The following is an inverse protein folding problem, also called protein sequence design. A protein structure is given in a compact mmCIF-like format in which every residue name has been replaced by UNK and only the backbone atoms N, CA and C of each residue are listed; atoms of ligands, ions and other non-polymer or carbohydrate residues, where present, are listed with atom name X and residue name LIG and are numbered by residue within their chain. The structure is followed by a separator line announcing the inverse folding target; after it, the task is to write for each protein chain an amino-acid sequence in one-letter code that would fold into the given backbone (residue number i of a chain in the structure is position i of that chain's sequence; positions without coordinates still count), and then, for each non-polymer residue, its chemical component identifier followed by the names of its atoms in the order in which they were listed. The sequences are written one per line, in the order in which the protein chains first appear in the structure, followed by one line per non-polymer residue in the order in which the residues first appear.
data_IF_998455124901
#
_entry.id   IF_998455124901
#
_cell.length_a   1.000
_cell.length_b   1.000
_cell.length_c   1.000
_cell.angle_alpha   90.00
_cell.angle_beta   90.00
_cell.angle_gamma   90.00
#
_symmetry.space_group_name_H-M   'P 1'
#
loop_
_entity.id
_entity.type
_entity.pdbx_description
1 polymer ?
#
# COMPACT_ATOMS: atom_id res chain seq x y z
N UNK A 1 3.58 -16.84 49.19
CA UNK A 1 3.28 -16.49 48.21
C UNK A 1 4.84 -16.30 47.08
N UNK A 2 5.20 -16.24 46.16
CA UNK A 2 6.37 -16.34 45.53
C UNK A 2 6.38 -15.08 45.03
N UNK A 3 8.11 -14.65 45.48
CA UNK A 3 8.38 -13.00 45.42
C UNK A 3 9.62 -13.36 44.35
N UNK A 4 9.77 -11.85 43.32
CA UNK A 4 10.64 -11.94 42.55
C UNK A 4 11.73 -10.18 42.57
N UNK A 5 12.65 -10.21 42.21
CA UNK A 5 13.08 -8.83 42.26
C UNK A 5 12.81 -8.11 40.95
N UNK A 6 11.96 -7.27 41.07
CA UNK A 6 11.85 -6.06 39.54
C UNK A 6 13.04 -5.60 39.35
N UNK A 7 12.83 -5.45 37.23
CA UNK A 7 13.93 -6.27 37.01
C UNK A 7 14.51 -4.62 36.87
N UNK A 8 13.68 -3.62 37.10
CA UNK A 8 14.45 -2.37 37.16
C UNK A 8 15.42 -1.74 38.39
N UNK A 9 14.41 -1.67 39.03
CA UNK A 9 14.70 -1.20 40.81
C UNK A 9 15.38 -2.45 42.17
N UNK A 10 15.37 -3.63 41.67
CA UNK A 10 15.00 -4.65 42.64
C UNK A 10 14.38 -5.20 43.66
N UNK A 11 13.57 -3.85 43.74
CA UNK A 11 12.69 -4.13 44.94
C UNK A 11 11.64 -5.57 44.67
N UNK A 12 11.51 -6.12 45.82
CA UNK A 12 10.72 -7.41 45.57
C UNK A 12 9.36 -7.06 45.35
N UNK A 13 8.58 -8.16 44.34
CA UNK A 13 7.14 -8.08 43.57
C UNK A 13 6.91 -9.00 43.57
N UNK A 14 5.49 -9.37 43.83
CA UNK A 14 4.80 -10.61 43.27
C UNK A 14 5.51 -11.43 41.91
N UNK A 15 5.39 -12.52 41.76
CA UNK A 15 5.99 -12.97 40.92
C UNK A 15 5.65 -12.97 39.35
N UNK A 16 3.72 -12.45 39.43
CA UNK A 16 3.26 -12.72 37.81
C UNK A 16 3.15 -11.06 37.94
N UNK A 17 3.78 -10.12 38.65
CA UNK A 17 4.33 -8.80 38.29
C UNK A 17 5.23 -8.50 37.34
N UNK A 18 5.15 -7.69 35.97
CA UNK A 18 6.17 -7.43 35.38
C UNK A 18 7.15 -6.16 35.92
N UNK A 19 6.72 -5.45 36.46
CA UNK A 19 7.36 -4.51 37.07
C UNK A 19 6.75 -3.73 38.37
N UNK A 20 7.46 -2.77 39.56
CA UNK A 20 6.81 -2.28 40.54
C UNK A 20 5.95 -1.18 39.85
N UNK A 21 5.00 -0.73 40.76
CA UNK A 21 4.18 0.17 40.40
C UNK A 21 4.74 1.53 39.89
N UNK A 22 5.86 2.06 40.49
CA UNK A 22 6.75 3.19 40.35
C UNK A 22 7.73 3.13 39.14
N UNK A 23 7.88 1.75 38.49
CA UNK A 23 8.59 1.48 37.69
C UNK A 23 7.80 0.85 36.16
N UNK A 24 6.59 0.73 36.45
CA UNK A 24 6.05 0.37 35.42
C UNK A 24 5.51 1.40 34.48
N UNK A 25 5.16 3.05 34.76
CA UNK A 25 5.07 3.59 33.82
C UNK A 25 6.45 4.25 33.04
N UNK A 26 7.29 4.06 33.54
CA UNK A 26 8.61 4.50 32.83
C UNK A 26 9.22 3.30 31.88
N UNK A 27 8.41 1.97 32.40
CA UNK A 27 9.02 0.65 31.40
C UNK A 27 8.01 0.99 29.83
N UNK A 28 6.94 0.87 30.47
CA UNK A 28 5.73 1.52 29.45
C UNK A 28 6.22 2.26 28.49
N UNK A 29 6.41 3.45 28.97
CA UNK A 29 7.20 4.71 27.85
C UNK A 29 8.64 4.32 26.91
N UNK A 30 9.51 3.81 27.45
CA UNK A 30 10.28 3.06 26.85
C UNK A 30 9.95 2.61 25.87
N UNK A 31 8.96 1.03 26.35
CA UNK A 31 8.32 0.48 25.13
C UNK A 31 7.71 1.25 24.24
N UNK A 32 6.96 2.03 24.42
CA UNK A 32 6.04 2.88 23.33
C UNK A 32 7.36 3.62 22.45
N UNK A 33 8.56 4.34 23.03
CA UNK A 33 8.89 5.08 22.06
C UNK A 33 9.93 4.11 21.48
N UNK A 34 10.20 2.92 21.91
CA UNK A 34 10.87 1.80 21.03
C UNK A 34 10.02 1.65 20.05
N UNK A 35 8.73 1.48 20.08
CA UNK A 35 7.77 0.63 19.28
C UNK A 35 7.41 1.74 17.68
N UNK A 36 7.43 3.10 18.34
CA UNK A 36 7.52 4.21 17.67
C UNK A 36 8.34 4.34 16.39
N UNK A 37 10.18 4.63 17.53
CA UNK A 37 11.36 4.87 16.60
C UNK A 37 11.31 3.36 15.80
N UNK A 38 11.13 1.84 15.93
CA UNK A 38 11.22 1.22 14.97
C UNK A 38 9.90 1.09 13.96
N UNK A 39 8.54 1.61 13.93
CA UNK A 39 7.51 2.12 12.91
C UNK A 39 8.06 2.92 12.05
N UNK A 40 9.18 3.88 12.57
CA UNK A 40 9.71 5.02 11.45
C UNK A 40 10.50 4.45 10.96
N UNK A 41 11.43 3.72 11.60
CA UNK A 41 12.36 2.66 10.57
C UNK A 41 12.09 2.37 9.41
N UNK A 42 11.06 1.43 9.99
CA UNK A 42 10.12 0.61 9.14
C UNK A 42 9.60 1.39 7.66
N UNK A 43 9.32 2.07 8.15
CA UNK A 43 8.50 3.03 6.62
C UNK A 43 9.48 4.10 6.26
N UNK A 44 10.71 4.13 6.92
CA UNK A 44 12.26 4.64 6.50
C UNK A 44 12.48 3.84 5.15
N UNK A 45 12.72 2.78 5.43
CA UNK A 45 13.21 1.06 4.70
C UNK A 45 11.69 1.34 4.06
N UNK A 46 11.20 1.02 3.42
CA UNK A 46 10.27 0.98 3.05
C UNK A 46 10.30 2.04 1.89
N UNK A 47 10.20 3.43 2.45
CA UNK A 47 9.97 4.12 1.51
C UNK A 47 11.31 4.15 0.40
N UNK A 48 12.47 3.93 1.39
CA UNK A 48 14.18 3.68 0.22
C UNK A 48 13.27 2.24 -0.91
N UNK A 49 13.16 1.28 -0.53
CA UNK A 49 12.83 0.50 -1.41
C UNK A 49 11.58 0.67 -2.62
N UNK A 50 10.79 1.31 -1.79
CA UNK A 50 9.64 2.37 -2.97
C UNK A 50 10.24 2.78 -4.14
N UNK A 51 11.39 4.02 -3.15
CA UNK A 51 12.07 5.23 -4.78
C UNK A 51 13.24 4.17 -5.27
N UNK A 52 13.82 3.22 -4.85
CA UNK A 52 14.98 2.75 -5.63
C UNK A 52 14.20 1.98 -6.72
N UNK A 53 13.04 1.23 -6.42
CA UNK A 53 12.14 0.44 -7.32
C UNK A 53 12.04 1.54 -8.65
N UNK A 54 11.36 2.89 -8.37
CA UNK A 54 10.85 4.10 -9.00
C UNK A 54 11.86 4.77 -9.83
N UNK A 55 12.97 4.60 -9.40
CA UNK A 55 14.07 5.32 -9.73
C UNK A 55 14.87 4.01 -11.01
N UNK A 56 14.16 2.81 -11.13
CA UNK A 56 14.46 2.01 -12.17
C UNK A 56 13.47 2.17 -13.22
N UNK A 57 12.65 3.14 -13.17
CA UNK A 57 11.78 2.90 -14.08
C UNK A 57 12.08 4.01 -15.13
N UNK A 58 11.46 4.39 -16.29
CA UNK A 58 11.60 4.72 -17.71
C UNK A 58 11.54 6.47 -17.11
N UNK A 59 12.45 7.05 -17.26
CA UNK A 59 12.58 8.16 -16.97
C UNK A 59 11.32 9.13 -17.86
N UNK A 60 11.38 8.63 -19.12
CA UNK A 60 10.05 9.24 -19.53
C UNK A 60 8.43 8.88 -18.89
N UNK A 61 7.90 8.16 -18.38
CA UNK A 61 7.07 7.63 -17.73
C UNK A 61 6.94 8.70 -16.47
N UNK A 62 8.15 8.67 -15.65
CA UNK A 62 8.35 9.54 -14.61
C UNK A 62 7.95 10.89 -14.58
N UNK A 63 8.84 11.40 -15.88
CA UNK A 63 8.56 12.89 -15.90
C UNK A 63 7.02 13.25 -16.48
N UNK A 64 6.27 11.85 -17.41
CA UNK A 64 4.91 12.61 -17.83
C UNK A 64 4.26 12.41 -16.35
N UNK A 65 4.00 11.06 -15.61
CA UNK A 65 3.43 11.15 -13.92
C UNK A 65 3.40 12.67 -13.68
N UNK A 66 4.75 13.43 -13.34
CA UNK A 66 5.18 14.29 -12.45
C UNK A 66 4.42 15.95 -13.57
N UNK A 67 4.17 15.42 -14.54
CA UNK A 67 3.96 16.58 -15.48
C UNK A 67 2.56 17.66 -14.94
N UNK A 68 2.95 18.74 -15.16
CA UNK A 68 1.64 20.22 -14.72
C UNK A 68 0.75 19.58 -16.06
N UNK A 69 0.31 19.21 -16.96
CA UNK A 69 -0.44 18.52 -17.99
C UNK A 69 -1.44 16.83 -17.36
N UNK A 70 -0.67 16.37 -16.72
CA UNK A 70 -1.17 15.21 -16.53
C UNK A 70 -2.02 14.92 -15.09
N UNK A 71 -1.37 15.71 -13.97
CA UNK A 71 -1.94 16.86 -12.78
C UNK A 71 -3.28 17.41 -12.77
N UNK A 72 -3.31 18.02 -13.61
CA UNK A 72 -4.20 18.64 -14.26
C UNK A 72 -5.58 17.76 -14.72
N UNK A 73 -4.94 16.90 -15.80
CA UNK A 73 -5.94 16.50 -16.39
C UNK A 73 -6.33 15.13 -15.56
N UNK A 74 -5.46 14.34 -14.63
CA UNK A 74 -6.14 13.28 -13.65
C UNK A 74 -6.53 14.01 -12.70
N UNK A 75 -6.91 15.14 -12.08
CA UNK A 75 -7.34 15.71 -11.26
C UNK A 75 -8.88 16.48 -12.23
N UNK A 76 -9.21 16.81 -12.90
CA UNK A 76 -9.81 17.04 -14.04
C UNK A 76 -10.83 15.81 -14.09
N UNK A 77 -9.98 14.50 -14.67
CA UNK A 77 -11.05 13.48 -14.80
C UNK A 77 -11.60 13.09 -13.38
N UNK A 78 -11.03 12.79 -11.97
CA UNK A 78 -11.80 12.71 -11.15
C UNK A 78 -12.87 13.49 -10.47
N UNK A 79 -13.02 15.05 -11.23
CA UNK A 79 -13.90 15.69 -10.89
C UNK A 79 -15.14 15.47 -11.57
N UNK A 80 -14.42 15.04 -12.99
CA UNK A 80 -16.05 14.32 -13.91
C UNK A 80 -16.75 13.69 -13.20
N UNK A 81 -15.76 12.29 -13.19
CA UNK A 81 -16.42 11.54 -12.17
C UNK A 81 -17.54 11.69 -11.07
N UNK A 82 -17.22 12.41 -10.31
CA UNK A 82 -17.52 13.07 -9.29
C UNK A 82 -17.00 12.13 -7.70
N UNK A 83 -16.24 11.67 -8.21
CA UNK A 83 -15.23 10.74 -6.97
C UNK A 83 -15.61 9.70 -7.16
N UNK A 84 -16.86 9.07 -8.34
CA UNK A 84 -17.59 7.56 -8.05
C UNK A 84 -16.50 7.03 -9.02
N UNK A 85 -16.04 5.33 -8.76
CA UNK A 85 -15.35 4.76 -9.10
C UNK A 85 -16.17 4.15 -10.09
N UNK A 86 -15.73 4.30 -12.00
CA UNK A 86 -16.32 3.80 -13.15
C UNK A 86 -16.10 2.56 -13.36
N UNK A 87 -15.16 2.11 -12.93
CA UNK A 87 -14.74 0.29 -13.65
C UNK A 87 -16.25 -0.55 -12.85
N UNK A 88 -16.02 -0.34 -11.15
CA UNK A 88 -17.46 -0.97 -10.07
C UNK A 88 -16.91 -2.30 -10.38
N UNK A 89 -15.85 -2.95 -10.27
CA UNK A 89 -15.46 -4.29 -10.13
C UNK A 89 -15.62 -5.11 -8.87
N UNK A 90 -15.83 -6.43 -8.75
CA UNK A 90 -15.56 -7.28 -7.66
C UNK A 90 -14.65 -6.64 -6.28
N UNK A 91 -15.29 -6.46 -5.51
CA UNK A 91 -14.37 -6.06 -4.32
C UNK A 91 -14.23 -4.26 -4.53
N UNK A 92 -15.13 -3.77 -5.26
CA UNK A 92 -14.68 -2.14 -5.61
C UNK A 92 -14.66 -1.47 -4.08
N UNK A 93 -14.26 -0.01 -4.02
CA UNK A 93 -14.43 0.65 -3.23
C UNK A 93 -15.47 1.89 -3.06
N UNK A 94 -16.09 1.79 -4.17
CA UNK A 94 -16.87 2.56 -4.64
C UNK A 94 -16.33 4.72 -5.03
N UNK A 95 -15.19 4.62 -4.17
CA UNK A 95 -14.38 5.94 -4.01
C UNK A 95 -13.14 6.09 -5.19
N UNK A 96 -13.49 6.73 -6.50
CA UNK A 96 -12.31 7.00 -7.32
C UNK A 96 -11.13 7.80 -6.63
N UNK A 97 -10.26 7.65 -6.43
CA UNK A 97 -8.60 8.25 -5.68
C UNK A 97 -7.73 8.09 -7.37
N UNK A 98 -7.82 7.07 -8.06
CA UNK A 98 -6.74 7.40 -9.23
C UNK A 98 -7.36 7.11 -10.26
N UNK A 99 -6.85 7.68 -11.75
CA UNK A 99 -7.11 7.32 -12.96
C UNK A 99 -6.03 6.68 -14.06
N UNK A 100 -7.20 5.30 -14.31
CA UNK A 100 -6.22 4.39 -15.21
C UNK A 100 -6.71 4.76 -16.47
N UNK A 101 -5.25 4.20 -17.64
CA UNK A 101 -5.42 4.58 -18.73
C UNK A 101 -5.93 3.13 -19.44
N UNK A 102 -7.01 2.98 -19.92
CA UNK A 102 -7.39 1.66 -20.88
C UNK A 102 -6.31 1.18 -21.40
N UNK A 103 -5.48 2.17 -22.30
CA UNK A 103 -4.57 1.96 -23.62
C UNK A 103 -3.15 1.99 -22.22
N UNK A 104 -2.36 1.12 -21.77
CA UNK A 104 -1.01 0.95 -21.40
C UNK A 104 -0.02 2.41 -21.70
N UNK A 105 0.26 3.22 -21.08
CA UNK A 105 0.95 3.86 -21.77
C UNK A 105 2.72 3.86 -21.59
N UNK A 106 2.55 2.66 -21.39
CA UNK A 106 3.89 1.76 -21.92
C UNK A 106 3.91 1.31 -23.02
N UNK A 107 2.27 1.38 -23.83
CA UNK A 107 2.96 0.93 -25.27
C UNK A 107 3.08 2.48 -26.41
N UNK A 108 3.32 2.75 -27.32
CA UNK A 108 3.83 3.61 -28.27
C UNK A 108 1.95 4.20 -28.47
N UNK A 109 1.29 3.43 -28.63
CA UNK A 109 0.32 3.88 -29.23
C UNK A 109 -0.47 4.50 -27.64
N UNK A 110 -0.16 3.69 -26.11
CA UNK A 110 -0.87 4.52 -24.93
C UNK A 110 -0.05 5.64 -25.09
N UNK A 111 1.28 5.83 -25.47
CA UNK A 111 1.97 7.07 -25.11
C UNK A 111 1.29 8.23 -26.14
N UNK A 112 0.86 7.99 -26.93
CA UNK A 112 -0.18 9.39 -28.12
C UNK A 112 -0.89 9.56 -27.37
N UNK A 113 -1.89 8.39 -26.78
CA UNK A 113 -2.84 8.63 -26.42
C UNK A 113 -3.10 8.94 -24.76
N UNK A 114 -1.82 8.99 -24.15
CA UNK A 114 -1.78 9.62 -23.27
C UNK A 114 -2.76 10.28 -21.45
N UNK A 115 -3.05 11.82 -22.67
CA UNK A 115 -4.01 12.38 -22.07
C UNK A 115 -5.26 12.47 -22.90
N UNK A 116 -5.65 11.76 -23.88
CA UNK A 116 -7.54 11.30 -24.34
C UNK A 116 -8.05 10.90 -23.02
N UNK A 117 -9.19 12.19 -23.35
CA UNK A 117 -10.36 11.71 -22.35
C UNK A 117 -10.45 10.32 -22.02
N UNK A 118 -10.99 10.26 -23.43
CA UNK A 118 -11.78 8.80 -23.44
C UNK A 118 -11.12 7.46 -23.20
N UNK A 119 -10.27 7.81 -22.98
CA UNK A 119 -9.31 6.60 -22.44
C UNK A 119 -8.57 6.69 -21.26
N UNK A 120 -9.48 7.24 -20.62
CA UNK A 120 -9.20 7.30 -19.20
C UNK A 120 -10.46 7.19 -18.14
N UNK A 121 -10.25 6.81 -17.20
CA UNK A 121 -11.14 6.27 -16.23
C UNK A 121 -10.58 6.43 -14.53
N UNK A 122 -11.79 7.05 -13.67
CA UNK A 122 -11.62 7.37 -12.64
C UNK A 122 -11.92 6.05 -11.75
N UNK A 123 -10.98 5.74 -11.13
CA UNK A 123 -10.73 4.57 -10.43
C UNK A 123 -10.78 3.99 -8.98
N UNK A 124 -10.90 3.10 -7.84
CA UNK A 124 -10.31 3.25 -6.70
C UNK A 124 -9.51 2.26 -7.13
N UNK A 125 -8.68 2.36 -5.77
CA UNK A 125 -7.34 1.56 -5.59
C UNK A 125 -7.79 0.19 -6.24
N UNK A 126 -8.34 -0.29 -5.56
CA UNK A 126 -8.51 -2.09 -5.84
C UNK A 126 -9.29 -2.41 -7.13
N UNK A 127 -10.00 -1.27 -7.82
CA UNK A 127 -10.43 -1.78 -9.48
C UNK A 127 -8.86 -1.61 -10.10
N UNK A 128 -7.99 -0.31 -9.60
CA UNK A 128 -7.26 0.26 -10.04
C UNK A 128 -6.16 -1.24 -10.35
N UNK A 129 -5.93 -2.15 -9.25
CA UNK A 129 -4.67 -3.47 -9.38
C UNK A 129 -5.39 -3.88 -10.37
N UNK A 130 -7.18 -4.49 -10.25
CA UNK A 130 -7.77 -5.92 -10.75
C UNK A 130 -7.27 -5.34 -12.34
N UNK A 131 -7.17 -4.28 -12.58
CA UNK A 131 -6.63 -3.48 -14.18
C UNK A 131 -5.61 -3.56 -14.62
N UNK A 132 -4.93 -3.05 -13.68
CA UNK A 132 -3.39 -3.24 -13.67
C UNK A 132 -2.81 -4.85 -13.73
N UNK A 133 -3.31 -6.32 -13.66
CA UNK A 133 -3.14 -7.23 -13.18
C UNK A 133 -2.26 -7.35 -12.51
N UNK A 134 -2.24 -6.28 -11.26
CA UNK A 134 -1.49 -6.67 -10.16
C UNK A 134 -2.16 -7.20 -8.74
N UNK A 135 -3.29 -7.42 -9.26
CA UNK A 135 -3.75 -8.96 -8.23
C UNK A 135 -3.56 -10.28 -8.64
N UNK A 136 -3.40 -10.47 -9.70
CA UNK A 136 -3.04 -11.92 -10.07
C UNK A 136 -1.93 -12.29 -10.28
N UNK A 137 -0.96 -11.58 -10.11
CA UNK A 137 0.51 -12.17 -10.01
C UNK A 137 1.04 -12.78 -8.69
N UNK A 138 0.09 -12.54 -7.56
CA UNK A 138 0.20 -12.63 -6.07
C UNK A 138 -0.13 -14.42 -5.98
N UNK A 139 -0.87 -14.98 -6.48
CA UNK A 139 -2.01 -16.22 -6.85
C UNK A 139 -1.71 -17.43 -7.82
N UNK A 140 -0.42 -17.01 -8.28
CA UNK A 140 0.03 -18.60 -9.19
C UNK A 140 1.23 -18.90 -8.32
N UNK A 141 1.04 -19.48 -6.36
CA UNK A 141 1.35 -20.56 -6.04
C UNK A 141 1.27 -22.16 -6.92
N UNK A 142 2.29 -22.59 -7.34
CA UNK A 142 2.18 -23.92 -8.39
C UNK A 142 1.48 -24.51 -7.81
N UNK A 143 0.96 -24.74 -6.75
CA UNK A 143 -0.08 -26.18 -6.33
C UNK A 143 -1.52 -26.01 -6.37
N UNK A 144 -1.89 -25.14 -7.65
CA UNK A 144 -3.46 -24.86 -7.98
C UNK A 144 -3.60 -26.33 -9.02
N UNK A 145 -3.73 -27.14 -8.32
CA UNK A 145 -3.98 -28.65 -8.82
C UNK A 145 -5.47 -28.10 -9.58
N UNK A 146 -5.57 -27.77 -11.11
CA UNK A 146 -6.75 -28.05 -11.92
C UNK A 146 -7.93 -28.81 -11.77
N UNK A 147 -8.90 -28.72 -10.92
CA UNK A 147 -9.95 -29.05 -10.84
C UNK A 147 -10.93 -29.63 -12.21
N UNK A 148 -10.23 -28.89 -13.00
CA UNK A 148 -10.86 -29.37 -14.65
C UNK A 148 -10.51 -30.77 -15.06
N UNK A 149 -9.16 -31.30 -14.46
CA UNK A 149 -8.77 -32.06 -15.01
C UNK A 149 -9.11 -34.01 -14.80
N UNK A 150 -10.21 -33.66 -14.11
CA UNK A 150 -10.81 -35.16 -12.59
C UNK A 150 -12.11 -35.01 -13.49
N UNK A 151 -12.24 -35.21 -14.58
CA UNK A 151 -13.57 -35.72 -15.48
C UNK A 151 -13.23 -36.53 -16.72
N UNK A 152 -12.63 -37.82 -16.58
CA UNK A 152 -12.81 -38.74 -17.45
C UNK A 152 -12.63 -40.03 -16.90
#
# INVERSE_FOLDING_TARGET
MVLKPCPRCKRMIPHGWAYCPDCKPVAEAERQAKQEHRSEYLRKKYNQRYNARRGQEDPKYRKFRNSKEWKATSKAKLRACKYKCEARLEGCQGIACEVHHEVPIKTPEGWEKRLDWDGLRGVCTACHNILDNKGFKKKIDENVIDLRTIQR
#
